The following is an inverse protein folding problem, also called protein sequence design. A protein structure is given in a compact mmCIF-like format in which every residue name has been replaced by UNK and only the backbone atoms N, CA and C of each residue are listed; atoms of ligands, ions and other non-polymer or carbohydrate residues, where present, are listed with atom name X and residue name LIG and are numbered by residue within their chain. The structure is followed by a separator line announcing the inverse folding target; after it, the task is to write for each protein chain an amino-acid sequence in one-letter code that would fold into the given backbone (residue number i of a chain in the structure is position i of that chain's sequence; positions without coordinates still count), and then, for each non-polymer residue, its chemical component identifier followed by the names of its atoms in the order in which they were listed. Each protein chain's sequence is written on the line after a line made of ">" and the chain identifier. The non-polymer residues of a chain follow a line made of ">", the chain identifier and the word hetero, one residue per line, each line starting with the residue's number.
data_IF_109794265359
#
_entry.id   IF_109794265359
#
_cell.length_a   1.000
_cell.length_b   1.000
_cell.length_c   1.000
_cell.angle_alpha   90.00
_cell.angle_beta   90.00
_cell.angle_gamma   90.00
#
_symmetry.space_group_name_H-M   'P 1'
#
loop_
_entity.id
_entity.type
_entity.pdbx_description
1 polymer ?
#
# COMPACT_ATOMS: atom_id res chain seq x y z
N UNK A 1 4.58 6.05 26.14
CA UNK A 1 5.56 7.58 26.21
C UNK A 1 5.56 7.59 24.02
N UNK A 2 4.50 8.39 23.39
CA UNK A 2 5.20 8.26 21.75
C UNK A 2 6.26 9.58 21.95
N UNK A 3 7.58 9.02 21.65
CA UNK A 3 8.46 10.83 21.28
C UNK A 3 7.76 11.75 20.62
N UNK A 4 8.06 12.79 21.18
CA UNK A 4 7.68 14.07 20.13
C UNK A 4 8.23 14.50 18.79
N UNK A 5 7.17 14.33 17.88
CA UNK A 5 7.57 14.88 16.52
C UNK A 5 9.33 15.72 16.54
N UNK A 6 10.32 15.44 16.09
CA UNK A 6 11.06 16.77 15.18
C UNK A 6 10.53 17.53 14.55
N UNK A 7 10.00 18.67 14.54
CA UNK A 7 9.78 19.33 13.01
C UNK A 7 11.08 19.76 12.31
N UNK A 8 10.96 18.84 10.97
CA UNK A 8 11.64 19.15 9.40
C UNK A 8 11.32 20.80 9.29
N UNK A 9 12.60 20.42 8.32
CA UNK A 9 12.28 22.10 7.61
C UNK A 9 11.22 22.21 6.45
N UNK A 10 10.81 21.20 6.11
CA UNK A 10 9.69 20.81 5.12
C UNK A 10 8.10 20.24 5.95
N UNK A 11 7.43 21.80 5.96
CA UNK A 11 5.97 21.64 6.16
C UNK A 11 5.47 20.19 5.66
N UNK A 12 5.85 20.19 4.79
CA UNK A 12 4.79 18.83 4.05
C UNK A 12 5.08 17.19 4.49
N UNK A 13 6.65 17.48 5.43
CA UNK A 13 6.81 16.33 5.70
C UNK A 13 6.46 16.36 7.28
N UNK A 14 6.16 16.86 7.69
CA UNK A 14 5.87 17.22 9.22
C UNK A 14 4.33 17.26 9.23
N UNK A 15 3.57 17.82 8.28
CA UNK A 15 2.17 16.79 8.35
C UNK A 15 1.89 15.65 7.64
N UNK A 16 2.65 15.17 7.14
CA UNK A 16 2.68 13.28 6.68
C UNK A 16 3.17 12.48 7.99
N UNK A 17 4.14 13.17 8.93
CA UNK A 17 4.30 12.31 10.20
C UNK A 17 2.73 12.93 10.94
N UNK A 18 2.53 13.82 10.99
CA UNK A 18 1.26 13.71 12.13
C UNK A 18 -0.02 12.80 10.95
N UNK A 19 -0.16 12.97 10.08
CA UNK A 19 -1.36 11.66 9.24
C UNK A 19 -0.46 10.34 9.70
N UNK A 20 0.59 9.62 10.00
CA UNK A 20 0.54 8.54 9.75
C UNK A 20 0.77 8.37 11.48
N UNK A 21 1.15 9.15 12.53
CA UNK A 21 0.26 9.33 14.20
C UNK A 21 -0.84 8.83 14.93
N UNK A 22 -2.06 9.71 13.51
CA UNK A 22 -3.62 9.67 12.95
C UNK A 22 -3.88 8.66 13.14
N UNK A 23 -3.36 8.34 12.15
CA UNK A 23 -3.50 6.90 11.54
C UNK A 23 -3.06 5.61 12.48
N UNK A 24 -1.82 5.44 12.76
CA UNK A 24 -1.22 4.89 14.07
C UNK A 24 -2.08 4.56 15.40
N UNK A 25 -3.28 5.67 15.76
CA UNK A 25 -3.98 5.62 17.23
C UNK A 25 -4.93 4.40 16.53
N UNK A 26 -5.65 4.74 15.19
CA UNK A 26 -6.77 4.27 14.93
C UNK A 26 -6.70 3.20 13.35
N UNK A 27 -5.67 2.11 13.62
CA UNK A 27 -5.06 1.31 12.42
C UNK A 27 -6.07 0.89 11.49
N UNK A 28 -7.00 0.80 12.17
CA UNK A 28 -8.82 0.16 11.20
C UNK A 28 -9.49 1.26 10.57
N UNK A 29 -9.02 2.67 10.71
CA UNK A 29 -9.97 3.47 10.24
C UNK A 29 -9.76 3.82 8.80
N UNK A 30 -10.66 3.57 7.81
CA UNK A 30 -10.01 3.77 6.45
C UNK A 30 -9.46 4.94 5.66
N UNK A 31 -10.36 6.31 6.48
CA UNK A 31 -10.63 7.09 6.08
C UNK A 31 -9.09 8.00 6.43
N UNK A 32 -8.48 7.65 7.70
CA UNK A 32 -6.75 8.34 7.86
C UNK A 32 -5.64 7.24 6.69
N UNK A 33 -6.54 6.73 6.77
CA UNK A 33 -4.83 5.37 5.90
C UNK A 33 -5.62 6.67 4.49
N UNK A 34 -6.40 6.77 3.62
CA UNK A 34 -6.19 7.73 2.64
C UNK A 34 -5.84 9.28 2.95
N UNK A 35 -5.77 9.55 3.70
CA UNK A 35 -5.56 11.11 4.38
C UNK A 35 -3.60 10.67 4.16
N UNK A 36 -3.16 9.69 4.24
CA UNK A 36 -1.61 9.46 4.07
C UNK A 36 -1.45 9.45 3.01
N UNK A 37 -2.16 8.13 2.33
CA UNK A 37 -1.82 8.11 0.74
C UNK A 37 -2.19 9.30 -0.28
N UNK A 38 -3.29 10.27 0.24
CA UNK A 38 -3.31 11.30 -0.34
C UNK A 38 -1.87 12.78 -0.09
N UNK A 39 -1.33 12.59 0.74
CA UNK A 39 -0.16 13.50 1.06
C UNK A 39 0.72 12.45 0.28
N UNK A 40 1.49 11.15 0.41
CA UNK A 40 2.16 10.75 -0.60
C UNK A 40 1.74 10.55 -1.76
N UNK A 41 0.84 10.66 -2.45
CA UNK A 41 0.60 11.33 -3.77
C UNK A 41 0.74 12.43 -4.14
N UNK A 42 0.60 13.36 -3.05
CA UNK A 42 1.21 15.08 -3.54
C UNK A 42 2.98 14.78 -3.61
N UNK A 43 3.72 13.93 -2.57
CA UNK A 43 4.77 14.09 -3.37
C UNK A 43 5.24 13.08 -4.59
N UNK A 44 4.42 12.08 -4.79
CA UNK A 44 4.95 11.83 -5.71
C UNK A 44 4.88 12.35 -7.20
N UNK A 45 3.73 12.77 -7.14
CA UNK A 45 3.16 13.78 -8.30
C UNK A 45 3.80 15.14 -8.33
N UNK A 46 4.31 15.75 -7.52
CA UNK A 46 5.40 16.83 -7.33
C UNK A 46 6.87 16.07 -7.83
N UNK A 47 7.57 14.96 -7.47
CA UNK A 47 8.40 14.12 -7.93
C UNK A 47 8.71 13.99 -9.69
N UNK A 48 7.42 13.50 -9.85
CA UNK A 48 7.46 13.33 -11.36
C UNK A 48 7.39 14.88 -12.33
N UNK A 49 6.47 15.89 -11.74
CA UNK A 49 6.49 16.96 -12.63
C UNK A 49 8.23 17.51 -12.66
N UNK A 50 8.26 17.35 -11.20
CA UNK A 50 9.74 18.64 -11.25
C UNK A 50 11.09 17.46 -11.47
N UNK A 51 11.08 16.34 -11.73
CA UNK A 51 12.57 15.84 -11.74
C UNK A 51 12.07 14.77 -12.58
N UNK A 52 11.19 13.91 -13.32
CA UNK A 52 10.91 12.21 -13.80
C UNK A 52 9.92 13.03 -14.67
N UNK A 53 9.77 13.46 -15.42
CA UNK A 53 8.56 13.84 -16.21
C UNK A 53 8.11 12.59 -17.23
N UNK A 54 9.48 11.61 -17.51
CA UNK A 54 9.08 10.82 -18.34
C UNK A 54 8.91 9.16 -17.63
N UNK A 55 8.86 9.16 -16.57
CA UNK A 55 8.59 7.62 -15.46
C UNK A 55 7.34 7.53 -16.49
N UNK A 56 7.72 5.73 -16.42
CA UNK A 56 6.59 4.89 -17.00
C UNK A 56 6.14 3.62 -16.09
N UNK A 57 6.64 3.72 -14.83
CA UNK A 57 6.50 2.72 -13.74
C UNK A 57 6.92 3.07 -12.28
N UNK A 58 6.44 3.21 -11.97
CA UNK A 58 6.32 3.40 -10.25
C UNK A 58 6.36 2.00 -9.51
N UNK A 59 7.26 1.26 -8.82
CA UNK A 59 7.82 0.75 -7.61
C UNK A 59 7.32 0.82 -6.53
N UNK A 60 6.01 0.58 -5.54
CA UNK A 60 6.19 0.69 -4.14
C UNK A 60 6.56 -1.00 -3.26
N UNK A 61 7.32 -0.45 -2.96
CA UNK A 61 8.51 -0.93 -1.56
C UNK A 61 7.84 -0.76 -0.17
N UNK A 62 6.98 -1.86 0.24
CA UNK A 62 6.59 -1.94 1.63
C UNK A 62 5.42 -2.66 1.49
N UNK A 63 4.76 -2.92 2.99
CA UNK A 63 3.51 -3.20 3.35
C UNK A 63 2.31 -2.22 3.37
N UNK A 64 1.24 -2.74 3.19
CA UNK A 64 0.43 -1.14 3.63
C UNK A 64 0.47 -0.68 4.88
N UNK A 65 1.14 -0.79 6.11
CA UNK A 65 1.30 -0.40 7.21
C UNK A 65 2.38 0.43 6.84
N UNK A 66 3.17 0.92 5.66
CA UNK A 66 4.52 1.54 5.90
C UNK A 66 4.22 2.81 4.28
N UNK A 67 3.26 1.84 3.03
CA UNK A 67 2.85 3.17 2.64
C UNK A 67 1.17 2.29 1.83
N UNK A 68 0.54 2.94 2.51
CA UNK A 68 -1.36 2.46 2.83
C UNK A 68 -1.57 2.55 0.92
N UNK A 69 -2.34 1.02 0.71
CA UNK A 69 -3.44 1.25 -0.42
C UNK A 69 -4.33 2.24 -0.30
N UNK A 70 -4.80 2.63 -1.02
CA UNK A 70 -5.99 4.03 -1.19
C UNK A 70 -6.92 2.91 -1.05
N UNK A 71 -8.29 3.20 -0.18
CA UNK A 71 -9.21 2.73 -0.08
C UNK A 71 -10.24 3.45 -0.46
N UNK A 72 -10.89 2.66 -1.61
CA UNK A 72 -11.99 2.75 -2.35
C UNK A 72 -13.37 2.11 -1.87
N UNK A 73 -14.48 2.96 -1.43
CA UNK A 73 -16.05 2.22 -1.32
C UNK A 73 -16.44 0.80 -2.00
N UNK A 74 -16.56 -0.20 -1.72
CA UNK A 74 -16.82 -1.42 -2.36
C UNK A 74 -18.86 -1.28 -2.51
N UNK A 75 -18.95 -0.81 -3.65
CA UNK A 75 -20.36 -0.42 -3.85
C UNK A 75 -21.38 -2.06 -4.24
N UNK A 76 -20.43 -2.71 -4.29
CA UNK A 76 -21.10 -4.29 -5.08
C UNK A 76 -21.79 -5.15 -4.01
N UNK A 77 -23.18 -5.34 -4.40
CA UNK A 77 -24.46 -6.03 -3.72
C UNK A 77 -24.05 -7.07 -3.28
N UNK A 78 -23.14 -7.88 -4.23
CA UNK A 78 -23.06 -9.55 -3.55
C UNK A 78 -21.54 -9.63 -3.59
N UNK A 79 -20.94 -10.56 -2.70
CA UNK A 79 -19.51 -11.07 -2.62
C UNK A 79 -18.69 -9.32 -2.44
N UNK A 80 -19.26 -8.87 -1.40
CA UNK A 80 -18.36 -7.24 -1.27
C UNK A 80 -17.37 -7.87 -0.17
N UNK A 81 -16.49 -6.42 0.08
CA UNK A 81 -15.18 -6.78 0.92
C UNK A 81 -15.74 -7.02 2.56
N UNK A 82 -16.98 -6.60 2.57
CA UNK A 82 -17.54 -7.06 4.32
C UNK A 82 -18.24 -8.63 4.07
N UNK A 83 -18.27 -9.06 3.18
CA UNK A 83 -18.69 -10.56 2.91
C UNK A 83 -17.19 -11.11 3.27
N UNK A 84 -15.92 -10.89 2.10
CA UNK A 84 -14.83 -11.74 2.09
C UNK A 84 -14.07 -11.09 3.71
N UNK A 85 -14.85 -10.33 4.77
CA UNK A 85 -14.08 -9.85 5.69
C UNK A 85 -15.35 -11.46 6.80
N UNK A 86 -15.96 -11.20 6.60
CA UNK A 86 -16.54 -12.53 7.11
C UNK A 86 -15.86 -13.75 7.08
N UNK A 87 -15.94 -13.82 5.91
CA UNK A 87 -14.83 -15.24 5.51
C UNK A 87 -13.91 -14.93 6.53
N UNK A 88 -13.05 -14.35 5.82
CA UNK A 88 -11.50 -14.25 6.77
C UNK A 88 -11.96 -14.47 8.29
N UNK A 89 -12.66 -13.50 9.07
CA UNK A 89 -12.49 -14.01 10.50
C UNK A 89 -13.33 -15.16 10.97
N UNK A 90 -14.04 -15.77 9.99
CA UNK A 90 -14.64 -17.04 10.57
C UNK A 90 -13.56 -18.13 10.30
N UNK A 91 -12.50 -18.11 9.50
CA UNK A 91 -11.25 -18.73 9.37
C UNK A 91 -10.05 -18.21 10.19
N UNK A 92 -10.14 -16.98 10.98
CA UNK A 92 -9.25 -16.61 11.98
C UNK A 92 -8.23 -16.08 10.90
N UNK A 93 -7.84 -15.88 9.77
CA UNK A 93 -7.12 -15.70 8.97
C UNK A 93 -6.78 -14.36 9.12
N UNK A 94 -7.30 -13.40 9.81
CA UNK A 94 -7.13 -11.60 10.09
C UNK A 94 -6.48 -11.34 11.37
N UNK A 95 -5.94 -12.73 12.22
CA UNK A 95 -5.41 -12.15 13.63
C UNK A 95 -6.53 -11.15 14.52
N UNK A 96 -8.09 -11.09 13.83
CA UNK A 96 -8.82 -10.59 14.71
C UNK A 96 -9.54 -11.20 15.56
N UNK A 97 -9.08 -11.06 16.73
CA UNK A 97 -9.99 -11.31 17.69
C UNK A 97 -11.44 -11.61 17.84
N UNK A 98 -11.86 -13.00 18.85
CA UNK A 98 -13.53 -12.76 18.57
C UNK A 98 -14.03 -12.09 19.32
N UNK A 99 -13.75 -10.98 19.44
CA UNK A 99 -14.83 -9.59 19.57
C UNK A 99 -15.28 -8.41 18.81
N UNK A 100 -14.58 -8.53 17.77
CA UNK A 100 -15.25 -7.91 16.26
C UNK A 100 -14.44 -6.53 16.09
N UNK A 101 -13.47 -6.02 16.75
CA UNK A 101 -12.93 -4.62 16.87
C UNK A 101 -12.10 -4.58 15.81
N UNK A 102 -12.25 -4.26 14.60
CA UNK A 102 -11.34 -4.00 13.97
C UNK A 102 -10.00 -3.26 14.07
N UNK A 103 -8.89 -3.74 14.59
CA UNK A 103 -7.75 -2.71 14.67
C UNK A 103 -6.82 -2.83 13.82
N UNK A 104 -6.83 -3.46 12.84
CA UNK A 104 -6.00 -4.02 12.13
C UNK A 104 -5.98 -2.86 10.68
N UNK A 105 -4.92 -2.72 10.43
CA UNK A 105 -5.01 -1.80 8.91
C UNK A 105 -6.03 -2.48 7.93
N UNK A 106 -5.53 -3.46 7.77
CA UNK A 106 -6.55 -4.18 6.13
C UNK A 106 -7.32 -4.97 6.92
N UNK A 107 -7.77 -5.31 8.33
CA UNK A 107 -8.80 -5.68 8.74
C UNK A 107 -10.36 -4.75 8.33
N UNK A 108 -9.97 -3.36 9.24
CA UNK A 108 -10.94 -2.26 9.24
C UNK A 108 -11.27 -1.72 7.90
N UNK A 109 -10.29 -1.99 7.31
CA UNK A 109 -10.79 -1.51 5.27
C UNK A 109 -12.04 -2.61 4.89
N UNK A 110 -12.05 -3.64 5.31
CA UNK A 110 -12.49 -5.14 4.91
C UNK A 110 -13.96 -4.92 5.27
N UNK A 111 -13.65 -4.70 6.81
CA UNK A 111 -14.57 -4.60 7.68
C UNK A 111 -15.70 -3.35 7.14
N UNK A 112 -15.54 -1.95 6.91
CA UNK A 112 -16.20 -0.91 6.20
C UNK A 112 -16.11 -1.00 4.94
N UNK A 113 -15.99 -2.02 4.36
CA UNK A 113 -16.76 -2.42 2.43
C UNK A 113 -15.23 -1.83 2.10
N UNK A 114 -14.61 -1.53 1.99
CA UNK A 114 -13.33 -1.01 1.23
C UNK A 114 -12.47 -1.65 0.28
N UNK A 115 -12.24 -1.37 -1.03
CA UNK A 115 -11.51 -2.14 -2.10
C UNK A 115 -10.23 -1.67 -1.41
N UNK A 116 -8.96 -2.09 -1.57
CA UNK A 116 -7.59 -1.75 -1.44
C UNK A 116 -7.14 -1.61 -2.92
N UNK A 117 -6.11 -1.02 -3.11
CA UNK A 117 -5.96 -0.42 -4.85
C UNK A 117 -4.75 0.52 -4.70
N UNK A 118 -3.57 0.45 -5.16
CA UNK A 118 -2.68 0.92 -5.56
C UNK A 118 -2.58 1.90 -6.85
N UNK A 119 -3.73 1.65 -7.52
CA UNK A 119 -4.02 2.38 -8.95
C UNK A 119 -3.79 3.93 -8.70
N UNK A 120 -4.28 4.17 -7.25
CA UNK A 120 -4.20 5.93 -6.92
C UNK A 120 -2.97 6.62 -7.26
N UNK A 121 -1.95 5.74 -6.71
CA UNK A 121 -0.82 6.81 -6.76
C UNK A 121 -0.23 6.82 -8.48
N UNK A 122 -1.14 6.00 -9.54
CA UNK A 122 -0.35 6.12 -10.63
C UNK A 122 -1.07 6.66 -11.53
N UNK A 123 -2.17 7.40 -10.80
CA UNK A 123 -3.44 7.77 -11.70
C UNK A 123 -3.62 9.49 -11.59
N UNK A 124 -2.81 10.79 -12.61
CA UNK A 124 -2.99 11.94 -12.01
C UNK A 124 -4.24 12.63 -12.32
N UNK A 125 -5.00 11.76 -13.34
CA UNK A 125 -6.29 12.35 -14.04
C UNK A 125 -7.66 11.67 -13.37
N UNK A 126 -8.02 11.09 -12.47
CA UNK A 126 -9.33 10.55 -12.05
C UNK A 126 -10.07 10.61 -12.61
N UNK A 127 -10.73 9.86 -13.56
CA UNK A 127 -12.22 9.93 -14.37
C UNK A 127 -13.40 9.84 -13.38
N UNK A 128 -14.22 10.85 -13.01
CA UNK A 128 -15.41 11.06 -12.01
C UNK A 128 -15.95 9.99 -12.44
N UNK A 129 -16.32 9.35 -11.42
CA UNK A 129 -17.32 8.27 -11.18
C UNK A 129 -18.38 8.04 -9.79
N UNK A 130 -19.51 8.11 -10.08
CA UNK A 130 -20.28 8.21 -8.75
C UNK A 130 -20.02 9.24 -7.72
N UNK A 131 -19.56 10.35 -8.20
CA UNK A 131 -19.28 11.42 -7.10
C UNK A 131 -17.65 10.76 -6.53
N UNK A 132 -17.44 9.63 -7.33
CA UNK A 132 -15.65 9.65 -6.31
C UNK A 132 -14.71 9.65 -7.69
N UNK A 133 -13.54 9.18 -7.84
CA UNK A 133 -12.82 8.70 -8.76
C UNK A 133 -12.52 7.44 -8.85
N UNK A 134 -12.65 7.32 -10.26
CA UNK A 134 -12.13 6.32 -10.96
C UNK A 134 -10.64 6.35 -11.29
N UNK A 135 -9.90 5.09 -10.40
CA UNK A 135 -8.27 5.36 -10.54
C UNK A 135 -7.88 4.08 -12.25
N UNK A 136 -7.44 5.05 -13.00
CA UNK A 136 -7.34 4.28 -14.11
C UNK A 136 -5.59 4.49 -14.52
N UNK A 137 -4.77 4.21 -13.83
CA UNK A 137 -3.03 4.19 -13.69
C UNK A 137 -2.73 4.77 -15.44
N UNK A 138 -1.91 5.92 -15.49
CA UNK A 138 -1.13 6.00 -16.48
C UNK A 138 0.03 5.98 -16.24
N UNK A 139 0.88 5.71 -15.61
CA UNK A 139 1.90 4.57 -15.30
C UNK A 139 1.39 3.57 -15.06
N UNK A 140 2.47 2.60 -14.87
CA UNK A 140 2.42 0.89 -14.45
C UNK A 140 2.50 1.18 -13.65
N UNK A 141 1.85 0.34 -12.23
CA UNK A 141 2.24 0.23 -10.80
C UNK A 141 2.17 -0.62 -10.51
N UNK A 142 3.34 -1.39 -9.29
CA UNK A 142 3.45 -2.56 -8.78
C UNK A 142 3.70 -2.23 -7.47
N UNK A 143 3.26 -3.07 -6.63
CA UNK A 143 4.11 -3.43 -5.04
C UNK A 143 4.54 -4.63 -5.18
N UNK A 144 6.02 -4.40 -4.03
CA UNK A 144 6.90 -5.50 -3.54
C UNK A 144 6.63 -5.49 -2.22
N UNK A 145 5.77 -6.10 -1.58
CA UNK A 145 5.60 -6.22 -0.37
C UNK A 145 7.04 -7.23 0.58
N UNK A 146 7.29 -6.09 1.21
CA UNK A 146 8.53 -6.65 1.90
C UNK A 146 8.44 -7.78 2.95
N UNK A 147 8.46 -8.71 2.63
CA UNK A 147 8.58 -10.05 4.20
C UNK A 147 8.82 -11.13 3.71
N UNK A 148 10.42 -11.18 4.02
CA UNK A 148 11.54 -12.25 4.10
C UNK A 148 11.29 -13.21 5.37
N UNK A 149 10.16 -12.55 6.23
CA UNK A 149 10.44 -12.80 7.75
C UNK A 149 8.73 -13.14 8.11
N UNK A 150 8.12 -12.57 7.42
CA UNK A 150 6.15 -12.80 7.91
C UNK A 150 5.61 -13.96 6.82
N UNK A 151 6.55 -14.61 5.64
CA UNK A 151 6.32 -15.56 4.80
C UNK A 151 6.26 -16.81 6.04
N UNK A 152 5.00 -17.55 6.44
CA UNK A 152 5.13 -18.73 6.80
C UNK A 152 6.73 -19.59 6.34
N UNK A 153 7.49 -20.30 7.01
CA UNK A 153 8.28 -21.20 6.80
C UNK A 153 7.78 -22.42 4.85
N UNK A 154 6.51 -22.38 5.31
CA UNK A 154 5.84 -23.22 4.37
C UNK A 154 5.72 -22.51 3.06
N UNK A 155 5.28 -21.51 2.74
CA UNK A 155 5.42 -20.68 1.74
C UNK A 155 6.77 -20.73 0.42
N UNK A 156 7.78 -21.19 1.31
CA UNK A 156 9.07 -21.18 0.90
C UNK A 156 9.10 -22.79 -0.38
N UNK A 157 7.81 -23.31 -0.38
CA UNK A 157 7.94 -24.62 -1.25
C UNK A 157 6.63 -24.51 -2.10
N UNK A 158 6.68 -23.09 -2.65
CA UNK A 158 5.88 -23.04 -3.52
C UNK A 158 6.63 -23.49 -4.85
N UNK A 159 6.20 -24.12 -5.77
CA UNK A 159 7.27 -24.39 -6.60
C UNK A 159 6.74 -23.25 -8.01
N UNK A 160 7.54 -22.81 -7.92
CA UNK A 160 7.25 -21.26 -9.08
C UNK A 160 7.28 -20.07 -8.48
N UNK A 161 7.23 -20.09 -7.09
CA UNK A 161 8.16 -18.31 -6.71
C UNK A 161 9.70 -18.52 -6.98
N UNK A 162 9.23 -17.26 -8.12
CA UNK A 162 10.56 -17.30 -8.40
C UNK A 162 11.28 -16.72 -7.81
N UNK A 163 12.68 -17.74 -6.84
CA UNK A 163 13.37 -17.07 -6.30
C UNK A 163 14.48 -16.16 -6.52
N UNK A 164 14.53 -14.93 -5.44
CA UNK A 164 15.16 -13.68 -5.67
C UNK A 164 16.63 -14.43 -5.15
N UNK A 165 16.78 -15.63 -5.49
CA UNK A 165 18.41 -16.09 -6.05
C UNK A 165 19.09 -15.49 -7.16
N UNK A 166 18.26 -14.95 -8.47
CA UNK A 166 19.50 -14.68 -9.79
C UNK A 166 19.91 -13.44 -9.36
N UNK A 167 19.12 -11.93 -8.72
CA UNK A 167 19.43 -10.81 -8.12
C UNK A 167 20.84 -10.45 -7.67
N UNK A 168 21.69 -12.11 -6.75
CA UNK A 168 22.74 -11.77 -6.35
C UNK A 168 24.28 -11.39 -7.77
N UNK A 169 24.16 -10.34 -8.57
CA UNK A 169 25.50 -9.80 -9.07
C UNK A 169 26.69 -10.32 -7.94
N UNK A 170 27.27 -10.92 -7.98
CA UNK A 170 28.70 -11.21 -7.65
C UNK A 170 29.43 -10.17 -7.83
N UNK A 171 29.93 -8.91 -6.86
CA UNK A 171 30.79 -7.96 -7.11
C UNK A 171 32.06 -8.04 -8.14
N UNK A 172 32.31 -7.89 -9.56
CA UNK A 172 33.11 -7.86 -10.23
C UNK A 172 33.03 -9.28 -11.23
N UNK A 173 31.74 -9.19 -11.64
CA UNK A 173 31.76 -10.00 -13.00
C UNK A 173 31.32 -8.90 -13.90
N UNK A 174 32.00 -8.19 -14.52
CA UNK A 174 31.98 -7.57 -16.01
C UNK A 174 31.86 -8.50 -16.82
N UNK A 175 30.73 -8.59 -17.96
CA UNK A 175 30.84 -9.26 -19.19
C UNK A 175 31.71 -8.23 -20.02
N UNK A 176 32.63 -8.87 -20.45
CA UNK A 176 33.31 -8.43 -21.91
C UNK A 176 32.83 -8.96 -23.17
N UNK A 177 31.77 -8.13 -23.64
CA UNK A 177 31.20 -8.38 -24.79
C UNK A 177 32.30 -7.58 -25.81
N UNK A 178 33.09 -8.00 -26.71
CA UNK A 178 34.58 -8.11 -27.48
C UNK A 178 33.07 -9.14 -28.40
N UNK A 179 33.15 -7.73 -29.81
CA UNK A 179 32.18 -8.55 -31.43
C UNK A 179 32.38 -9.46 -32.46
#
# INVERSE_FOLDING_TARGET
>A
ASSPIQKTADPAVDNLALLYNQWASDPGQPLLANEVARQIRYFIDTAIAQYYPNVKNIVIVGGDNAIPFFRVPDETKISNEGDYYKQLTSAGALGIGTGGTNTTYIGGSTFYHYVLTDNYYADARPTPWRGRGLYLPEQAIGRLVELAHDFPQNVRAIPGAIAAKHWRRKPGQVEDRTP
#
